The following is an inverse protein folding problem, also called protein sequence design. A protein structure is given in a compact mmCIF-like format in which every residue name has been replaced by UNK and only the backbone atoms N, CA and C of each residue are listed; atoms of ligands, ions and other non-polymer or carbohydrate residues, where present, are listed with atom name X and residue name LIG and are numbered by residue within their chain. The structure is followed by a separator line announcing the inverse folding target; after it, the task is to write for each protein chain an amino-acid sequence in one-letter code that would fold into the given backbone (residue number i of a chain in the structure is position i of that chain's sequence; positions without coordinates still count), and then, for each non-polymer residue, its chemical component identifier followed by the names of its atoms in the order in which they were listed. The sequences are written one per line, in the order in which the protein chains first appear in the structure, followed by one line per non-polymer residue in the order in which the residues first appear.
data_IF_280387658727
#
_entry.id   IF_280387658727
#
_cell.length_a   1.000
_cell.length_b   1.000
_cell.length_c   1.000
_cell.angle_alpha   90.00
_cell.angle_beta   90.00
_cell.angle_gamma   90.00
#
_symmetry.space_group_name_H-M   'P 1'
#
loop_
_entity.id
_entity.type
_entity.pdbx_description
1 polymer ?
#
# COMPACT_ATOMS: atom_id res chain seq x y z
N UNK A 1 40.12 -15.38 44.29
CA UNK A 1 39.87 -16.20 43.39
C UNK A 1 38.14 -16.06 43.02
N UNK A 2 37.50 -15.54 44.07
CA UNK A 2 36.49 -15.40 44.64
C UNK A 2 35.12 -14.51 43.06
N UNK A 3 35.91 -13.31 43.73
CA UNK A 3 35.10 -12.35 42.79
C UNK A 3 34.70 -12.48 41.55
N UNK A 4 36.15 -12.89 40.89
CA UNK A 4 35.76 -12.89 38.95
C UNK A 4 34.89 -14.04 38.51
N UNK A 5 34.66 -15.15 39.47
CA UNK A 5 33.41 -16.04 39.09
C UNK A 5 32.77 -15.56 38.99
N UNK A 6 32.26 -14.82 40.38
CA UNK A 6 30.71 -14.77 40.46
C UNK A 6 30.20 -13.69 39.55
N UNK A 7 31.38 -12.65 39.33
CA UNK A 7 31.01 -11.28 38.16
C UNK A 7 30.77 -12.45 36.55
N UNK A 8 31.51 -13.42 36.55
CA UNK A 8 31.04 -14.14 35.26
C UNK A 8 29.60 -14.82 35.00
N UNK A 9 29.12 -15.76 36.13
CA UNK A 9 28.03 -15.96 35.92
C UNK A 9 26.91 -14.71 36.10
N UNK A 10 27.39 -13.86 36.78
CA UNK A 10 26.14 -12.62 36.35
C UNK A 10 26.42 -12.11 35.48
N UNK A 11 26.54 -12.04 34.43
CA UNK A 11 27.13 -11.46 33.22
C UNK A 11 26.13 -12.64 32.37
N UNK A 12 26.45 -14.04 32.27
CA UNK A 12 26.18 -15.04 31.51
C UNK A 12 24.64 -15.23 31.76
N UNK A 13 24.13 -14.91 33.06
CA UNK A 13 22.58 -14.95 33.59
C UNK A 13 21.81 -13.72 32.88
N UNK A 14 22.38 -12.88 32.78
CA UNK A 14 21.65 -11.26 32.31
C UNK A 14 21.66 -12.05 30.66
N UNK A 15 22.71 -12.81 30.19
CA UNK A 15 22.90 -12.54 28.85
C UNK A 15 21.32 -13.26 27.93
N UNK A 16 21.66 -14.82 29.53
CA UNK A 16 20.32 -15.82 29.24
C UNK A 16 18.81 -15.15 29.21
N UNK A 17 18.75 -13.85 30.26
CA UNK A 17 17.41 -13.24 30.68
C UNK A 17 17.09 -12.36 29.22
N UNK A 18 18.29 -11.38 28.80
CA UNK A 18 18.06 -10.67 27.78
C UNK A 18 17.64 -11.82 26.26
N UNK A 19 18.21 -12.96 26.14
CA UNK A 19 17.41 -14.17 24.85
C UNK A 19 16.19 -14.18 25.50
N UNK A 20 15.95 -14.47 26.58
CA UNK A 20 14.22 -15.24 26.88
C UNK A 20 13.87 -13.98 26.78
N UNK A 21 13.79 -12.61 26.98
CA UNK A 21 12.95 -11.72 27.20
C UNK A 21 12.76 -11.38 25.73
N UNK A 22 13.68 -11.59 24.44
CA UNK A 22 13.89 -11.06 23.03
C UNK A 22 13.17 -12.38 22.50
N UNK A 23 12.81 -13.67 23.10
CA UNK A 23 12.32 -14.54 22.62
C UNK A 23 10.35 -14.72 22.64
N UNK A 24 10.63 -13.94 23.96
CA UNK A 24 9.16 -13.67 24.45
C UNK A 24 8.43 -12.40 23.76
N UNK A 25 9.21 -11.28 23.11
CA UNK A 25 8.65 -10.54 21.99
C UNK A 25 8.19 -10.78 20.85
N UNK A 26 8.87 -12.26 20.51
CA UNK A 26 8.21 -12.64 18.90
C UNK A 26 6.79 -13.47 19.00
N UNK A 27 6.43 -13.36 20.38
CA UNK A 27 4.80 -13.93 20.14
C UNK A 27 4.18 -13.30 19.58
N UNK A 28 3.90 -12.64 18.75
CA UNK A 28 2.91 -11.82 18.55
C UNK A 28 1.81 -12.85 17.36
N UNK A 29 0.85 -13.11 18.08
CA UNK A 29 0.11 -13.81 17.35
C UNK A 29 -0.26 -12.72 15.73
N UNK A 30 0.57 -13.33 14.71
CA UNK A 30 -0.22 -12.61 13.77
C UNK A 30 -1.13 -13.28 13.05
N UNK A 31 -2.41 -12.24 12.85
CA UNK A 31 -3.89 -13.09 12.58
C UNK A 31 -3.30 -14.12 10.89
N UNK A 32 -3.98 -15.21 10.13
CA UNK A 32 -3.52 -16.15 9.60
C UNK A 32 -4.34 -14.95 8.28
N UNK A 33 -3.58 -14.53 7.44
CA UNK A 33 -3.54 -13.81 6.07
C UNK A 33 -3.74 -14.89 5.04
N UNK A 34 -3.34 -15.89 5.09
CA UNK A 34 -3.30 -17.06 4.03
C UNK A 34 -4.22 -17.64 4.54
N UNK A 35 -5.17 -18.94 3.22
CA UNK A 35 -5.40 -19.73 3.64
C UNK A 35 -5.14 -21.26 4.58
N UNK A 36 -5.54 -21.60 5.43
CA UNK A 36 -4.95 -22.66 6.57
C UNK A 36 -4.26 -23.73 5.23
N UNK A 37 -3.22 -23.96 5.95
CA UNK A 37 -2.33 -25.07 5.10
C UNK A 37 -1.46 -24.42 4.04
N UNK A 38 -1.47 -23.03 3.68
CA UNK A 38 -0.94 -22.08 2.68
C UNK A 38 0.18 -21.89 3.34
N UNK A 39 1.45 -21.43 2.43
CA UNK A 39 2.45 -20.29 2.36
C UNK A 39 2.04 -18.62 2.63
N UNK A 40 2.15 -18.35 3.62
CA UNK A 40 1.64 -16.75 3.57
C UNK A 40 2.83 -15.95 3.14
N UNK A 41 3.89 -16.34 3.06
CA UNK A 41 5.17 -15.39 2.80
C UNK A 41 5.83 -16.11 1.67
N UNK A 42 6.44 -14.82 0.36
CA UNK A 42 7.27 -15.44 -0.39
C UNK A 42 8.23 -14.46 -0.23
N UNK A 43 9.52 -14.39 0.25
CA UNK A 43 10.75 -13.63 0.69
C UNK A 43 10.49 -12.59 1.72
N UNK A 44 10.07 -11.18 1.81
CA UNK A 44 9.96 -10.29 2.56
C UNK A 44 8.14 -9.77 2.26
N UNK A 45 7.48 -10.51 1.18
CA UNK A 45 6.51 -9.88 0.73
C UNK A 45 4.99 -11.27 1.23
N UNK A 46 4.31 -11.02 2.27
CA UNK A 46 3.15 -11.23 2.62
C UNK A 46 2.21 -11.24 1.49
N UNK A 47 1.63 -12.93 1.32
CA UNK A 47 0.79 -13.37 0.10
C UNK A 47 -0.65 -13.67 0.84
N UNK A 48 -1.65 -12.79 1.17
CA UNK A 48 -2.54 -12.72 1.69
C UNK A 48 -3.74 -13.54 0.70
N UNK A 49 -4.95 -14.67 1.42
CA UNK A 49 -6.10 -14.96 0.35
C UNK A 49 -6.97 -13.81 -0.38
N UNK A 50 -7.22 -13.18 -1.12
CA UNK A 50 -7.19 -15.01 -2.49
C UNK A 50 -6.12 -14.65 -3.46
N UNK A 51 -4.62 -14.12 -3.02
CA UNK A 51 -3.37 -14.49 -3.53
C UNK A 51 -2.76 -16.17 -2.97
N UNK A 52 -2.21 -16.79 -3.74
CA UNK A 52 -1.48 -17.64 -3.20
C UNK A 52 -0.28 -18.16 -4.21
N UNK A 53 0.50 -18.91 -3.29
CA UNK A 53 1.83 -19.38 -4.02
C UNK A 53 1.30 -20.77 -4.98
N UNK A 54 -0.08 -21.38 -5.08
CA UNK A 54 -0.15 -22.50 -5.67
C UNK A 54 -1.50 -22.46 -5.89
N UNK A 55 -2.10 -23.45 -6.47
CA UNK A 55 -3.57 -23.69 -7.30
C UNK A 55 -4.72 -23.58 -5.96
N UNK A 56 -4.23 -24.51 -5.32
CA UNK A 56 -5.20 -25.04 -3.99
C UNK A 56 -5.56 -23.66 -3.30
N UNK A 57 -4.11 -22.60 -3.04
CA UNK A 57 -3.93 -21.32 -2.13
C UNK A 57 -4.55 -19.88 -2.80
N UNK A 58 -4.65 -20.33 -4.03
CA UNK A 58 -5.17 -18.93 -4.75
C UNK A 58 -6.63 -19.31 -4.88
N UNK A 59 -7.03 -18.09 -5.39
CA UNK A 59 -8.68 -18.24 -5.41
C UNK A 59 -8.71 -18.50 -6.68
N UNK A 60 -7.96 -18.08 -7.87
CA UNK A 60 -7.74 -18.39 -9.54
C UNK A 60 -6.31 -18.96 -10.12
N UNK A 61 -6.34 -18.88 -10.94
CA UNK A 61 -5.21 -19.00 -11.71
C UNK A 61 -4.85 -17.66 -11.70
N UNK A 62 -5.98 -16.33 -12.07
CA UNK A 62 -4.81 -15.11 -11.81
C UNK A 62 -4.61 -14.33 -10.54
N UNK A 63 -4.69 -15.30 -9.59
CA UNK A 63 -4.39 -14.63 -8.05
C UNK A 63 -3.30 -15.43 -7.79
N UNK A 64 -2.55 -16.13 -8.54
CA UNK A 64 -1.46 -17.05 -8.58
C UNK A 64 -0.06 -16.31 -8.23
N UNK A 65 0.24 -16.39 -7.65
CA UNK A 65 1.99 -16.07 -7.36
C UNK A 65 2.52 -17.07 -7.41
N UNK A 66 3.80 -16.63 -8.14
CA UNK A 66 5.42 -17.76 -8.65
C UNK A 66 5.96 -17.30 -7.43
N UNK A 67 6.45 -18.00 -6.78
CA UNK A 67 7.53 -18.12 -5.50
C UNK A 67 8.98 -18.33 -6.34
N UNK A 68 9.93 -17.14 -7.13
CA UNK A 68 11.04 -17.88 -7.39
C UNK A 68 12.30 -18.12 -6.20
N UNK A 69 12.87 -19.00 -5.95
CA UNK A 69 13.34 -19.52 -4.67
C UNK A 69 14.85 -19.89 -5.37
N UNK A 70 14.98 -19.35 -6.67
CA UNK A 70 16.47 -19.64 -7.33
C UNK A 70 17.35 -17.85 -6.71
N UNK A 71 16.38 -16.97 -6.06
CA UNK A 71 17.41 -15.80 -5.51
C UNK A 71 16.94 -15.93 -3.93
N UNK A 72 17.84 -15.00 -2.83
CA UNK A 72 18.10 -15.08 -1.77
C UNK A 72 18.12 -13.54 -1.29
N UNK A 73 17.22 -13.00 -0.44
CA UNK A 73 15.83 -14.11 -0.51
C UNK A 73 14.43 -14.30 -1.84
N UNK A 74 13.57 -14.94 -1.46
CA UNK A 74 12.95 -15.67 -2.94
C UNK A 74 12.44 -14.12 -3.47
N UNK A 75 11.83 -14.37 -4.65
CA UNK A 75 11.04 -13.17 -5.36
C UNK A 75 9.81 -13.45 -5.77
N UNK A 76 8.51 -12.91 -5.25
CA UNK A 76 7.36 -13.25 -6.13
C UNK A 76 7.34 -12.42 -6.97
N UNK A 77 6.35 -13.01 -7.94
CA UNK A 77 5.83 -13.03 -9.24
C UNK A 77 4.69 -13.34 -9.85
N UNK A 78 4.08 -12.32 -10.54
CA UNK A 78 2.50 -12.56 -11.49
C UNK A 78 2.89 -13.42 -11.67
N UNK A 79 2.11 -15.00 -11.78
CA UNK A 79 1.79 -15.72 -12.68
C UNK A 79 1.60 -15.41 -14.10
N UNK A 80 0.86 -15.26 -14.57
CA UNK A 80 -0.16 -15.02 -15.36
C UNK A 80 -0.03 -13.93 -16.42
N UNK A 81 1.32 -12.96 -15.84
CA UNK A 81 1.35 -11.80 -16.85
C UNK A 81 2.19 -12.19 -17.92
N UNK A 82 1.29 -12.54 -19.39
CA UNK A 82 1.53 -12.61 -20.41
C UNK A 82 2.44 -11.34 -21.00
N UNK A 83 3.45 -10.96 -20.56
CA UNK A 83 4.42 -10.14 -21.78
C UNK A 83 5.46 -10.97 -22.81
N UNK A 84 5.82 -10.64 -23.72
CA UNK A 84 6.97 -11.09 -24.83
C UNK A 84 8.05 -11.38 -23.82
N UNK A 85 8.77 -10.74 -22.78
CA UNK A 85 9.79 -11.50 -22.55
C UNK A 85 10.13 -11.13 -20.93
N UNK A 86 8.96 -10.81 -19.75
CA UNK A 86 9.68 -10.41 -18.48
C UNK A 86 8.81 -10.90 -17.41
N UNK A 87 8.98 -11.56 -16.00
CA UNK A 87 8.30 -11.93 -15.67
C UNK A 87 8.12 -10.71 -14.36
N UNK A 88 7.31 -10.47 -13.78
CA UNK A 88 6.43 -9.28 -13.19
C UNK A 88 6.87 -9.41 -11.85
N UNK A 89 7.62 -8.80 -10.80
CA UNK A 89 8.07 -9.11 -9.67
C UNK A 89 6.42 -8.34 -8.71
N UNK A 90 6.29 -8.71 -7.86
CA UNK A 90 5.69 -8.52 -6.81
C UNK A 90 6.44 -7.63 -5.38
N UNK A 91 5.80 -6.62 -5.62
CA UNK A 91 6.38 -5.82 -4.12
C UNK A 91 5.74 -5.54 -2.93
N UNK A 92 4.20 -5.87 -2.71
CA UNK A 92 3.31 -5.80 -2.03
C UNK A 92 1.94 -6.00 -2.41
N UNK A 93 1.09 -6.58 -1.65
CA UNK A 93 -0.66 -6.94 -1.77
C UNK A 93 -1.31 -6.44 -0.14
N UNK A 94 -1.60 -5.86 -0.92
CA UNK A 94 -3.08 -5.06 -0.05
C UNK A 94 -4.74 -5.93 -0.08
N UNK A 95 -5.30 -6.08 0.73
CA UNK A 95 -6.68 -6.88 0.80
C UNK A 95 -7.82 -5.35 0.45
N UNK A 96 -7.27 -4.28 0.28
CA UNK A 96 -8.19 -3.07 -0.12
C UNK A 96 -8.21 -2.62 -1.81
N UNK A 97 -7.67 -3.94 -2.23
CA UNK A 97 -7.88 -3.91 -3.46
C UNK A 97 -6.50 -3.42 -4.71
N UNK A 98 -5.44 -3.04 -3.48
CA UNK A 98 -4.22 -2.73 -4.74
C UNK A 98 -3.07 -3.90 -4.37
N UNK A 99 -2.22 -3.91 -5.62
CA UNK A 99 -1.00 -4.66 -5.60
C UNK A 99 -0.10 -3.85 -5.84
N UNK A 100 1.13 -3.70 -5.27
CA UNK A 100 2.56 -2.82 -6.20
C UNK A 100 2.97 -3.98 -6.82
N UNK A 101 3.42 -3.95 -7.85
CA UNK A 101 4.35 -4.28 -8.60
C UNK A 101 5.82 -3.57 -9.31
N UNK A 102 6.94 -4.41 -9.94
CA UNK A 102 8.23 -3.42 -10.24
C UNK A 102 8.01 -3.74 -11.69
N UNK A 103 8.11 -2.31 -12.66
CA UNK A 103 7.76 -2.54 -13.85
C UNK A 103 9.03 -1.64 -14.35
N UNK A 104 9.67 -2.47 -15.64
CA UNK A 104 11.00 -1.68 -16.10
C UNK A 104 10.57 -0.52 -16.89
N UNK A 105 12.23 0.07 -17.42
CA UNK A 105 11.84 0.91 -18.56
C UNK A 105 11.67 1.37 -19.83
N UNK A 106 10.70 1.56 -20.52
CA UNK A 106 11.01 1.67 -21.85
C UNK A 106 12.12 2.72 -22.19
N UNK A 107 13.09 2.41 -23.54
CA UNK A 107 14.22 3.15 -24.15
C UNK A 107 14.53 3.77 -25.53
N UNK A 108 15.11 4.94 -25.55
CA UNK A 108 14.84 4.87 -27.00
C UNK A 108 16.45 5.50 -26.46
N UNK A 109 17.96 4.54 -26.93
CA UNK A 109 18.64 5.58 -27.32
C UNK A 109 19.73 5.44 -28.54
N UNK A 110 20.26 6.61 -29.07
CA UNK A 110 20.79 6.77 -30.46
C UNK A 110 22.54 6.94 -29.66
N UNK A 111 22.95 5.89 -30.18
CA UNK A 111 24.69 5.93 -30.28
C UNK A 111 25.04 6.48 -31.98
N UNK A 112 26.42 6.89 -32.10
CA UNK A 112 26.90 7.40 -33.27
C UNK A 112 26.70 6.61 -34.53
N UNK A 113 26.11 5.78 -34.38
CA UNK A 113 25.51 4.71 -35.41
C UNK A 113 24.93 3.48 -34.80
N UNK A 114 24.27 3.34 -33.75
CA UNK A 114 23.28 1.88 -33.13
C UNK A 114 22.03 2.81 -32.40
N UNK A 115 20.73 2.52 -32.99
CA UNK A 115 19.81 2.54 -32.91
C UNK A 115 19.33 1.35 -31.40
N UNK A 116 19.50 1.77 -30.01
CA UNK A 116 18.61 0.65 -29.58
C UNK A 116 17.44 1.34 -28.61
N UNK A 117 16.10 0.68 -29.15
CA UNK A 117 14.99 0.34 -28.58
C UNK A 117 14.74 -0.21 -27.95
N UNK A 118 13.66 0.10 -26.63
CA UNK A 118 13.08 -1.25 -25.93
C UNK A 118 12.13 -0.68 -25.23
N UNK A 119 10.73 -0.84 -26.08
CA UNK A 119 9.42 -1.17 -25.51
C UNK A 119 8.75 -1.95 -24.48
N UNK A 120 7.99 -1.75 -23.80
CA UNK A 120 7.75 -2.53 -22.71
C UNK A 120 6.15 -2.86 -22.54
N UNK A 121 5.69 -4.05 -22.93
CA UNK A 121 4.39 -4.76 -22.37
C UNK A 121 3.73 -5.09 -22.12
N UNK A 122 2.68 -4.87 -21.39
CA UNK A 122 2.06 -5.81 -20.20
C UNK A 122 0.80 -6.08 -20.65
N UNK A 123 0.19 -7.63 -20.27
CA UNK A 123 -0.81 -8.01 -19.88
C UNK A 123 -0.97 -8.15 -18.79
N UNK A 124 -1.94 -7.06 -17.71
CA UNK A 124 -2.10 -7.52 -16.35
C UNK A 124 -3.50 -7.96 -16.12
N UNK A 125 -4.39 -8.30 -17.04
CA UNK A 125 -5.78 -8.96 -16.77
C UNK A 125 -5.64 -9.61 -15.71
N UNK A 126 -6.51 -9.68 -14.82
CA UNK A 126 -7.31 -8.69 -14.16
C UNK A 126 -7.36 -7.49 -13.79
N UNK A 127 -6.35 -7.66 -13.57
CA UNK A 127 -5.43 -6.18 -13.10
C UNK A 127 -5.20 -5.12 -13.99
N UNK A 128 -5.50 -3.96 -13.22
CA UNK A 128 -5.22 -3.01 -14.03
C UNK A 128 -4.20 -1.33 -13.72
N UNK A 129 -3.45 -0.80 -14.12
CA UNK A 129 -2.70 0.74 -13.50
C UNK A 129 -3.75 1.46 -12.95
N UNK A 130 -3.68 1.80 -11.63
CA UNK A 130 -4.24 2.36 -10.99
C UNK A 130 -4.52 4.08 -11.37
N UNK A 131 -4.84 4.81 -11.99
CA UNK A 131 -4.83 6.00 -12.57
C UNK A 131 -4.59 7.35 -11.39
N UNK A 132 -4.96 6.64 -10.15
CA UNK A 132 -4.22 7.74 -9.32
C UNK A 132 -3.30 8.12 -8.52
N UNK A 133 -2.65 6.79 -8.30
CA UNK A 133 -1.40 6.10 -7.60
C UNK A 133 -0.20 6.57 -8.65
N UNK A 134 -0.11 6.66 -9.54
CA UNK A 134 0.85 6.09 -11.08
C UNK A 134 0.96 7.83 -11.22
N UNK A 135 2.60 7.78 -12.01
CA UNK A 135 2.58 9.01 -13.62
C UNK A 135 3.39 8.15 -14.07
N UNK A 136 3.29 8.83 -15.23
CA UNK A 136 4.25 8.40 -15.94
C UNK A 136 5.23 9.59 -15.84
N UNK A 137 6.39 9.17 -16.64
CA UNK A 137 7.82 9.86 -16.21
C UNK A 137 8.78 9.68 -17.72
N UNK A 138 8.84 10.84 -18.49
CA UNK A 138 9.52 10.93 -19.63
C UNK A 138 11.04 11.71 -19.13
N UNK A 139 12.18 10.70 -19.39
CA UNK A 139 13.21 11.66 -19.00
C UNK A 139 14.17 11.66 -20.73
N UNK A 140 14.90 13.12 -20.86
CA UNK A 140 15.43 13.21 -22.12
C UNK A 140 15.50 14.26 -22.59
N UNK A 141 16.54 14.90 -23.47
CA UNK A 141 16.15 16.39 -24.54
C UNK A 141 15.54 15.97 -25.50
N UNK A 142 14.48 16.48 -25.92
CA UNK A 142 13.57 16.32 -26.95
C UNK A 142 12.39 14.81 -27.15
N UNK A 143 12.60 14.92 -25.57
CA UNK A 143 11.79 13.01 -25.70
C UNK A 143 10.44 13.34 -25.20
N UNK A 144 9.97 11.75 -26.10
CA UNK A 144 7.95 11.70 -25.99
C UNK A 144 8.25 10.57 -25.48
N UNK A 145 7.27 10.57 -24.41
CA UNK A 145 6.70 9.09 -23.63
C UNK A 145 5.36 8.83 -24.32
N UNK A 146 4.99 7.53 -24.54
CA UNK A 146 3.40 7.64 -24.65
C UNK A 146 3.49 6.27 -24.10
N UNK A 147 2.04 5.89 -23.11
CA UNK A 147 1.46 4.82 -22.68
C UNK A 147 0.14 4.56 -23.48
N UNK A 148 -0.42 3.72 -24.31
CA UNK A 148 -1.06 3.61 -24.71
C UNK A 148 -1.87 1.87 -24.62
N UNK A 149 -3.22 1.92 -24.56
CA UNK A 149 -3.65 0.55 -24.97
C UNK A 149 -3.25 -0.38 -25.85
N UNK A 150 -2.93 -1.26 -25.58
CA UNK A 150 -2.75 -2.76 -26.34
C UNK A 150 -3.85 -4.01 -26.45
N UNK A 151 -5.19 -3.32 -26.27
CA UNK A 151 -5.78 -4.36 -26.48
C UNK A 151 -6.39 -4.79 -28.30
N UNK A 152 -5.85 -6.29 -28.63
CA UNK A 152 -5.68 -7.11 -29.57
C UNK A 152 -7.16 -6.62 -30.62
N UNK A 153 -7.74 -6.31 -29.96
CA UNK A 153 -9.41 -6.20 -30.52
C UNK A 153 -9.67 -5.06 -30.77
N UNK A 154 -9.12 -4.09 -30.66
CA UNK A 154 -9.20 -2.36 -31.46
C UNK A 154 -8.16 -2.26 -32.36
N UNK A 155 -8.73 -2.22 -33.80
CA UNK A 155 -7.78 -1.45 -34.80
C UNK A 155 -7.63 0.00 -34.63
N UNK A 156 -7.29 0.73 -33.72
CA UNK A 156 -6.87 1.87 -33.17
C UNK A 156 -6.52 2.10 -32.11
N UNK A 157 -4.92 2.65 -32.24
CA UNK A 157 -4.02 2.83 -31.54
C UNK A 157 -4.33 4.14 -30.36
N UNK A 158 -5.49 4.05 -29.27
CA UNK A 158 -5.31 5.41 -28.60
C UNK A 158 -4.16 5.24 -27.39
N UNK A 159 -3.82 6.19 -27.69
CA UNK A 159 -2.95 6.97 -26.55
C UNK A 159 -3.46 7.42 -25.26
N UNK A 160 -3.44 6.80 -24.30
CA UNK A 160 -3.71 6.81 -22.98
C UNK A 160 -3.45 8.14 -22.19
N UNK A 161 -1.97 8.48 -22.32
CA UNK A 161 -1.38 9.27 -21.62
C UNK A 161 -0.18 9.38 -22.38
N UNK A 162 0.15 10.85 -23.12
CA UNK A 162 1.81 11.11 -23.17
C UNK A 162 2.07 11.72 -22.24
N UNK A 163 3.40 12.16 -22.64
CA UNK A 163 4.47 13.46 -21.82
C UNK A 163 5.53 13.96 -22.92
N UNK A 164 5.84 14.86 -22.80
CA UNK A 164 6.93 15.85 -23.74
C UNK A 164 7.61 16.33 -22.87
N UNK A 165 8.93 15.78 -22.85
CA UNK A 165 10.08 17.14 -22.55
C UNK A 165 11.03 17.54 -23.57
N UNK A 166 11.36 18.73 -23.61
CA UNK A 166 12.05 19.83 -24.37
C UNK A 166 13.46 19.98 -23.94
N UNK A 167 14.14 20.02 -24.54
CA UNK A 167 15.97 20.70 -24.30
C UNK A 167 15.62 22.02 -24.31
N UNK A 168 15.98 22.64 -23.40
CA UNK A 168 16.52 24.69 -23.49
C UNK A 168 17.90 24.71 -22.87
N UNK A 169 17.83 26.04 -23.44
CA UNK A 169 19.43 26.43 -22.80
C UNK A 169 19.49 26.31 -20.94
N UNK A 170 20.78 25.89 -20.32
CA UNK A 170 21.14 25.35 -19.06
C UNK A 170 20.54 26.25 -18.00
N UNK A 171 19.38 26.51 -17.73
CA UNK A 171 19.17 27.30 -16.44
C UNK A 171 19.50 25.25 -15.64
N UNK A 172 19.06 26.06 -14.03
CA UNK A 172 19.53 25.08 -13.04
C UNK A 172 17.84 24.52 -13.06
N UNK A 173 17.49 23.24 -13.73
CA UNK A 173 15.89 22.44 -13.81
C UNK A 173 15.73 21.57 -12.51
N UNK A 174 15.58 21.67 -11.17
CA UNK A 174 15.23 20.65 -10.16
C UNK A 174 13.75 19.95 -10.49
N UNK A 175 12.62 20.81 -11.16
CA UNK A 175 11.04 20.44 -11.38
C UNK A 175 11.04 19.48 -12.80
N UNK A 176 10.51 18.59 -12.57
CA UNK A 176 10.34 17.52 -13.44
C UNK A 176 8.72 18.28 -14.52
N UNK A 177 8.59 19.46 -15.22
CA UNK A 177 7.91 20.17 -15.86
C UNK A 177 8.09 20.07 -17.34
N UNK A 178 8.17 19.80 -17.88
CA UNK A 178 8.46 19.46 -19.57
C UNK A 178 9.77 20.24 -20.36
N UNK A 179 10.59 20.03 -19.38
CA UNK A 179 12.07 20.16 -19.55
C UNK A 179 13.38 19.57 -19.38
N UNK A 180 13.93 18.99 -20.07
CA UNK A 180 14.72 17.22 -19.74
C UNK A 180 14.06 16.34 -18.75
N UNK A 181 13.25 16.62 -18.37
CA UNK A 181 11.95 15.96 -17.67
C UNK A 181 10.76 16.05 -17.63
N UNK A 182 9.65 15.06 -17.51
CA UNK A 182 8.38 15.51 -18.21
C UNK A 182 7.28 14.53 -17.00
N UNK A 183 6.38 14.98 -15.84
CA UNK A 183 5.67 14.04 -15.16
C UNK A 183 4.29 14.28 -15.87
N UNK A 184 3.45 12.87 -15.82
CA UNK A 184 1.92 13.11 -15.71
C UNK A 184 1.49 12.07 -14.84
N UNK A 185 0.11 12.67 -14.58
CA UNK A 185 -1.10 11.36 -14.48
C UNK A 185 -1.54 10.61 -15.05
N UNK A 186 -1.79 9.47 -14.82
CA UNK A 186 -2.41 8.19 -15.52
C UNK A 186 -3.64 8.35 -15.30
N UNK A 187 -4.58 8.78 -16.45
CA UNK A 187 -5.74 9.37 -16.79
C UNK A 187 -6.66 8.50 -16.91
N UNK A 188 -6.24 6.62 -17.42
CA UNK A 188 -7.51 5.92 -17.27
C UNK A 188 -6.53 4.24 -16.88
N UNK A 189 -7.83 3.36 -16.91
CA UNK A 189 -7.64 1.87 -16.26
C UNK A 189 -7.27 1.19 -17.36
N UNK A 190 -5.63 0.44 -17.33
CA UNK A 190 -5.52 0.13 -18.43
C UNK A 190 -4.86 -1.70 -17.70
N UNK A 191 -5.36 -2.59 -18.48
CA UNK A 191 -4.90 -3.85 -18.14
C UNK A 191 -3.85 -4.21 -18.93
N UNK A 192 -4.27 -3.83 -20.30
CA UNK A 192 -3.00 -4.48 -21.73
C UNK A 192 -2.69 -3.27 -22.22
N UNK A 193 -1.14 -2.82 -22.06
CA UNK A 193 -0.63 -1.66 -21.95
C UNK A 193 0.81 -1.76 -22.96
N UNK A 194 0.83 -0.49 -24.11
CA UNK A 194 2.06 -1.14 -24.24
C UNK A 194 2.81 0.48 -23.81
N UNK A 195 4.17 0.95 -22.77
CA UNK A 195 4.96 2.36 -23.35
C UNK A 195 5.99 2.15 -23.80
N UNK A 196 6.50 3.24 -24.32
CA UNK A 196 7.47 3.61 -25.22
C UNK A 196 7.82 4.88 -25.13
N UNK A 197 9.08 5.10 -25.51
CA UNK A 197 10.14 6.70 -25.71
C UNK A 197 10.53 6.70 -27.49
N UNK A 198 10.38 7.86 -27.52
CA UNK A 198 10.91 8.09 -28.69
C UNK A 198 11.48 9.53 -28.79
N UNK A 199 11.95 9.71 -30.00
CA UNK A 199 13.03 11.37 -30.23
C UNK A 199 12.24 12.22 -31.19
N UNK A 200 12.78 13.41 -31.53
CA UNK A 200 12.32 14.37 -32.70
C UNK A 200 11.05 14.07 -33.01
N UNK A 201 10.48 15.25 -31.80
CA UNK A 201 9.23 15.74 -31.88
C UNK A 201 9.46 16.55 -32.98
N UNK A 202 10.24 17.53 -32.66
CA UNK A 202 10.41 18.68 -34.49
C UNK A 202 10.90 18.50 -35.39
N UNK A 203 11.59 17.16 -35.72
CA UNK A 203 12.12 16.75 -36.86
C UNK A 203 13.37 17.13 -37.11
N UNK A 204 13.71 17.90 -36.17
CA UNK A 204 15.21 18.96 -36.45
C UNK A 204 16.41 17.63 -36.63
N UNK A 205 17.44 17.32 -37.42
CA UNK A 205 18.49 17.05 -37.74
C UNK A 205 19.70 17.44 -36.99
N UNK A 206 19.56 17.93 -36.06
CA UNK A 206 20.61 18.45 -34.99
C UNK A 206 21.33 17.09 -34.46
N UNK A 207 21.85 16.81 -35.36
CA UNK A 207 22.79 15.93 -34.98
C UNK A 207 23.79 16.34 -33.46
N UNK A 208 23.81 17.12 -33.29
CA UNK A 208 25.22 17.42 -31.87
C UNK A 208 24.25 17.87 -30.93
N UNK A 209 22.67 17.89 -30.24
CA UNK A 209 21.76 17.49 -29.58
C UNK A 209 21.49 16.26 -29.38
N UNK A 210 21.50 15.36 -29.96
CA UNK A 210 21.49 14.02 -29.76
C UNK A 210 22.72 13.22 -29.57
N UNK A 211 24.04 14.25 -29.29
CA UNK A 211 25.09 13.55 -28.88
C UNK A 211 25.51 14.01 -27.82
N UNK A 212 24.95 14.84 -27.48
CA UNK A 212 25.09 15.15 -25.49
C UNK A 212 24.47 14.55 -24.81
N UNK A 213 22.71 14.09 -25.16
CA UNK A 213 22.00 13.52 -24.50
C UNK A 213 21.22 11.90 -25.30
N UNK A 214 22.12 10.97 -25.56
CA UNK A 214 22.08 10.01 -26.63
C UNK A 214 20.73 9.05 -25.90
N UNK A 215 19.90 9.30 -24.73
CA UNK A 215 19.12 8.04 -24.40
C UNK A 215 17.50 8.84 -24.17
N UNK A 216 16.59 8.54 -24.46
CA UNK A 216 15.24 8.76 -23.40
C UNK A 216 14.66 7.38 -22.73
N UNK A 217 14.24 7.77 -21.93
CA UNK A 217 13.49 6.94 -20.98
C UNK A 217 11.91 7.34 -20.73
N UNK A 218 11.06 6.05 -20.78
CA UNK A 218 9.72 6.53 -20.50
C UNK A 218 9.60 5.51 -19.43
N UNK A 219 8.91 5.83 -18.23
CA UNK A 219 8.84 4.77 -17.09
C UNK A 219 7.49 5.00 -16.58
N UNK A 220 6.91 4.31 -15.99
CA UNK A 220 5.81 3.97 -14.72
C UNK A 220 5.90 4.52 -13.78
N UNK A 221 5.13 4.66 -12.17
CA UNK A 221 6.43 4.73 -11.25
C UNK A 221 5.05 5.45 -10.16
N UNK A 222 4.85 4.50 -9.30
CA UNK A 222 3.87 5.21 -8.14
C UNK A 222 4.12 6.74 -7.78
N UNK A 223 3.23 7.34 -7.71
CA UNK A 223 3.66 8.80 -6.91
C UNK A 223 3.77 8.71 -5.65
N UNK A 224 5.13 10.06 -5.61
CA UNK A 224 6.25 10.37 -4.64
C UNK A 224 7.73 9.20 -4.89
N UNK A 225 7.67 8.76 -5.71
CA UNK A 225 8.87 7.81 -5.18
C UNK A 225 9.92 8.16 -6.25
N UNK A 226 9.63 8.43 -7.21
CA UNK A 226 10.92 9.19 -8.15
C UNK A 226 10.50 10.82 -8.06
N UNK A 227 12.24 11.57 -7.94
CA UNK A 227 12.64 12.63 -8.24
C UNK A 227 13.25 12.79 -9.19
N UNK A 228 13.52 14.05 -9.92
CA UNK A 228 14.32 14.36 -11.14
C UNK A 228 15.22 14.58 -10.76
N UNK A 229 16.51 13.98 -10.98
CA UNK A 229 18.09 14.48 -10.96
C UNK A 229 18.26 14.79 -12.44
N UNK A 230 19.08 15.97 -12.64
CA UNK A 230 19.70 16.45 -13.97
C UNK A 230 20.73 15.58 -14.46
N UNK A 231 21.21 14.88 -13.49
CA UNK A 231 22.70 13.92 -13.30
C UNK A 231 21.96 12.84 -14.40
N UNK A 232 20.72 12.13 -14.08
CA UNK A 232 19.83 11.39 -14.79
C UNK A 232 19.93 11.32 -16.11
N UNK A 233 20.05 12.49 -16.65
CA UNK A 233 20.23 12.52 -18.25
C UNK A 233 21.02 11.99 -19.03
N UNK A 234 22.56 11.86 -18.02
CA UNK A 234 24.09 11.15 -18.86
C UNK A 234 23.97 9.81 -18.05
N UNK A 235 23.78 9.24 -16.79
CA UNK A 235 23.67 8.16 -16.02
C UNK A 235 22.67 7.56 -15.19
N UNK A 236 21.66 7.68 -16.01
CA UNK A 236 20.19 6.97 -15.92
C UNK A 236 20.75 5.35 -15.68
N UNK A 237 20.60 4.84 -14.97
CA UNK A 237 20.43 2.97 -15.20
C UNK A 237 19.00 2.64 -16.10
N UNK A 238 19.16 2.27 -17.16
CA UNK A 238 18.39 1.90 -18.46
C UNK A 238 17.51 0.45 -17.52
N UNK A 239 18.29 -0.37 -16.85
CA UNK A 239 17.85 -1.77 -16.57
C UNK A 239 17.06 -1.42 -14.64
N UNK A 240 17.06 -0.18 -14.39
CA UNK A 240 16.19 0.21 -13.51
C UNK A 240 14.65 -0.25 -13.90
N UNK A 241 13.85 -0.46 -12.73
CA UNK A 241 12.55 -0.93 -12.54
C UNK A 241 11.99 0.09 -10.61
N UNK A 242 11.08 0.40 -11.16
CA UNK A 242 9.95 1.12 -10.67
C UNK A 242 8.49 0.37 -10.09
N UNK A 243 8.46 0.42 -8.62
CA UNK A 243 7.34 0.14 -8.09
C UNK A 243 6.26 0.90 -9.38
N UNK A 244 4.90 0.19 -9.26
CA UNK A 244 3.92 0.40 -9.76
C UNK A 244 2.47 0.27 -9.07
N UNK A 245 1.47 1.05 -8.74
CA UNK A 245 0.30 0.48 -8.19
C UNK A 245 -0.53 0.37 -8.91
N UNK A 246 -1.37 -1.06 -9.64
CA UNK A 246 -2.34 -1.73 -10.34
C UNK A 246 -3.21 -2.30 -8.63
N UNK A 247 -4.42 -2.08 -9.58
CA UNK A 247 -5.83 -2.24 -8.77
C UNK A 247 -6.47 -3.66 -9.18
N UNK A 248 -6.88 -4.57 -8.29
CA UNK A 248 -7.15 -5.93 -8.25
C UNK A 248 -8.87 -5.77 -7.46
N UNK A 249 -9.79 -6.52 -8.29
CA UNK A 249 -11.13 -6.39 -7.78
C UNK A 249 -11.78 -7.76 -8.05
N UNK A 250 -12.90 -8.10 -7.46
CA UNK A 250 -13.77 -9.63 -7.39
C UNK A 250 -15.09 -9.29 -8.28
N UNK A 251 -15.54 -9.89 -9.45
CA UNK A 251 -16.53 -10.31 -9.99
C UNK A 251 -16.25 -8.87 -11.11
N UNK A 252 -17.13 -8.69 -11.67
CA UNK A 252 -17.66 -7.43 -13.12
C UNK A 252 -18.10 -6.37 -12.79
N UNK A 253 -19.01 -5.89 -11.83
CA UNK A 253 -19.61 -5.26 -11.10
C UNK A 253 -19.57 -5.27 -9.88
N UNK A 254 -19.23 -4.01 -8.93
CA UNK A 254 -19.87 -3.88 -7.46
C UNK A 254 -20.72 -4.33 -7.19
N UNK A 255 -21.66 -4.17 -8.10
CA UNK A 255 -23.65 -4.93 -7.54
C UNK A 255 -23.76 -6.30 -7.66
N UNK A 256 -22.60 -6.99 -8.71
CA UNK A 256 -22.51 -8.65 -8.42
C UNK A 256 -22.41 -9.05 -7.05
N UNK A 257 -21.63 -8.19 -6.20
CA UNK A 257 -21.36 -8.48 -4.49
C UNK A 257 -22.32 -9.54 -4.09
N UNK A 258 -23.46 -8.76 -4.47
CA UNK A 258 -24.53 -9.62 -3.54
C UNK A 258 -25.92 -10.32 -4.30
N UNK A 259 -25.72 -10.03 -5.10
CA UNK A 259 -26.19 -10.95 -6.35
C UNK A 259 -27.03 -12.24 -6.25
N UNK A 260 -25.86 -13.25 -5.29
CA UNK A 260 -25.67 -14.26 -5.13
C UNK A 260 -25.01 -15.08 -4.42
N UNK A 261 -25.30 -14.85 -3.13
CA UNK A 261 -24.95 -15.54 -2.31
C UNK A 261 -23.81 -16.40 -2.53
N UNK A 262 -23.71 -17.32 -3.09
CA UNK A 262 -22.55 -18.31 -3.24
C UNK A 262 -21.77 -17.77 -3.72
N UNK A 263 -21.83 -16.58 -4.80
CA UNK A 263 -20.35 -16.19 -5.05
C UNK A 263 -19.90 -15.04 -4.06
N UNK A 264 -20.79 -14.31 -3.55
CA UNK A 264 -19.76 -13.36 -2.42
C UNK A 264 -18.76 -13.76 -1.56
N UNK A 265 -17.99 -13.14 -2.23
CA UNK A 265 -16.54 -13.66 -1.22
C UNK A 265 -15.89 -13.16 -0.23
N UNK A 266 -16.69 -12.44 0.79
CA UNK A 266 -16.43 -11.67 1.81
C UNK A 266 -17.19 -12.90 2.85
N UNK A 267 -16.21 -13.33 3.83
CA UNK A 267 -16.52 -15.14 4.58
C UNK A 267 -16.30 -14.53 5.66
N UNK A 268 -15.73 -13.90 5.95
CA UNK A 268 -15.85 -13.05 7.74
C UNK A 268 -16.73 -12.68 8.13
N UNK A 269 -17.29 -12.66 9.26
CA UNK A 269 -17.65 -12.32 10.23
C UNK A 269 -17.44 -10.91 10.14
N UNK A 270 -18.07 -9.74 10.46
CA UNK A 270 -17.93 -8.50 10.39
C UNK A 270 -16.96 -7.80 9.47
N UNK A 271 -17.05 -8.33 8.09
CA UNK A 271 -16.36 -7.95 7.13
C UNK A 271 -17.66 -7.52 5.75
N UNK A 272 -17.15 -6.69 4.93
CA UNK A 272 -18.06 -6.00 3.98
C UNK A 272 -17.34 -5.86 2.56
N UNK A 273 -18.18 -5.68 1.99
CA UNK A 273 -17.95 -5.42 0.58
C UNK A 273 -17.70 -4.02 0.15
N UNK A 274 -16.57 -3.35 -0.51
CA UNK A 274 -16.21 -2.23 -0.73
C UNK A 274 -16.26 -2.29 -2.56
N UNK A 275 -17.00 -1.34 -3.36
CA UNK A 275 -16.56 -0.97 -4.59
C UNK A 275 -15.39 -0.88 -4.92
N UNK A 276 -14.84 -1.20 -5.89
CA UNK A 276 -13.51 -1.18 -6.64
C UNK A 276 -13.41 0.46 -7.40
N UNK A 277 -12.54 1.24 -7.71
CA UNK A 277 -12.93 2.54 -8.69
C UNK A 277 -13.26 2.10 -9.82
N UNK A 278 -14.39 3.22 -10.11
CA UNK A 278 -15.03 3.13 -11.74
C UNK A 278 -16.08 1.94 -11.34
N UNK A 279 -16.45 1.08 -10.31
CA UNK A 279 -17.47 0.31 -10.22
C UNK A 279 -17.20 -0.88 -10.98
N UNK A 280 -16.03 -0.92 -11.34
CA UNK A 280 -15.48 -2.52 -11.81
C UNK A 280 -15.19 -4.11 -11.24
N UNK A 281 -15.93 -3.62 -10.37
CA UNK A 281 -16.21 -5.23 -9.08
C UNK A 281 -16.23 -4.34 -7.36
N UNK A 282 -15.83 -5.65 -6.96
CA UNK A 282 -15.44 -5.35 -5.35
C UNK A 282 -14.67 -6.26 -4.51
N UNK A 283 -13.84 -5.17 -3.55
CA UNK A 283 -12.92 -6.32 -2.81
C UNK A 283 -13.67 -6.38 -0.87
N UNK A 284 -13.30 -6.76 -0.38
CA UNK A 284 -13.71 -6.96 1.08
C UNK A 284 -12.67 -6.19 2.05
N UNK A 285 -13.26 -5.92 2.81
CA UNK A 285 -12.20 -5.17 3.81
C UNK A 285 -13.30 -5.37 5.26
N UNK A 286 -12.34 -6.20 6.13
CA UNK A 286 -12.77 -5.61 7.73
C UNK A 286 -13.80 -4.53 8.21
N UNK A 287 -14.98 -4.62 8.65
CA UNK A 287 -15.60 -3.87 9.49
C UNK A 287 -14.64 -2.97 10.11
N UNK A 288 -15.33 -1.72 11.08
CA UNK A 288 -14.24 -0.65 11.23
C UNK A 288 -14.31 -1.80 13.04
N UNK A 289 -12.77 -1.31 13.38
CA UNK A 289 -12.51 -2.14 14.44
C UNK A 289 -12.15 -3.15 14.69
N UNK A 290 -12.29 -4.01 13.06
CA UNK A 290 -11.25 -5.13 12.96
C UNK A 290 -10.93 -5.34 11.75
N UNK A 291 -9.81 -6.16 12.05
CA UNK A 291 -8.74 -6.66 11.27
C UNK A 291 -8.50 -8.00 10.74
N UNK A 292 -7.51 -8.43 9.90
CA UNK A 292 -7.05 -9.96 9.47
C UNK A 292 -7.91 -9.52 7.90
N UNK A 293 -8.11 -11.17 7.57
CA UNK A 293 -8.45 -11.00 6.01
C UNK A 293 -9.90 -11.60 5.82
N UNK A 294 -10.79 -10.76 5.50
CA UNK A 294 -12.19 -10.91 5.32
C UNK A 294 -12.26 -11.95 4.29
N UNK A 295 -11.73 -12.38 3.55
CA UNK A 295 -11.86 -13.61 2.35
C UNK A 295 -12.05 -15.19 3.58
N UNK A 296 -11.66 -15.23 4.56
CA UNK A 296 -11.44 -16.26 5.12
C UNK A 296 -12.79 -16.19 6.63
N UNK A 297 -12.94 -17.50 6.88
CA UNK A 297 -14.18 -17.78 7.89
C UNK A 297 -13.37 -17.16 8.82
N UNK A 298 -14.11 -16.66 9.70
CA UNK A 298 -13.36 -15.90 11.17
C UNK A 298 -12.48 -15.32 10.88
N UNK A 299 -12.01 -14.61 9.72
CA UNK A 299 -10.25 -13.85 9.38
C UNK A 299 -10.42 -12.42 9.54
N UNK A 300 -11.54 -11.88 9.89
CA UNK A 300 -11.69 -10.80 10.53
C UNK A 300 -11.93 -10.78 12.43
N UNK A 301 -11.20 -10.29 12.79
CA UNK A 301 -10.61 -10.60 14.52
C UNK A 301 -10.84 -8.93 15.14
N UNK A 302 -11.92 -8.90 16.47
CA UNK A 302 -11.59 -7.69 16.80
C UNK A 302 -10.39 -7.12 17.51
N UNK A 303 -9.98 -5.91 17.10
CA UNK A 303 -9.18 -4.78 17.52
C UNK A 303 -9.13 -4.61 19.15
N UNK A 304 -8.20 -5.33 19.82
CA UNK A 304 -7.66 -5.09 21.51
C UNK A 304 -7.29 -3.41 21.60
N UNK A 305 -7.82 -2.64 21.48
CA UNK A 305 -7.16 -1.08 21.47
C UNK A 305 -6.47 -0.97 22.71
N UNK A 306 -7.10 -1.88 24.06
CA UNK A 306 -6.34 -1.56 25.11
C UNK A 306 -5.22 -1.95 25.59
N UNK A 307 -4.99 -3.06 24.60
CA UNK A 307 -3.10 -4.12 24.30
C UNK A 307 -2.27 -2.40 23.34
N UNK A 308 -3.53 -1.57 22.49
CA UNK A 308 -2.38 -0.67 21.38
C UNK A 308 -2.97 0.67 22.04
N UNK A 309 -2.88 1.14 21.01
CA UNK A 309 -3.02 3.06 20.97
C UNK A 309 -4.24 3.02 21.50
N UNK A 310 -4.66 3.32 22.42
CA UNK A 310 -6.39 4.16 22.94
C UNK A 310 -6.18 5.28 23.52
N UNK A 311 -7.42 6.36 23.56
CA UNK A 311 -7.43 7.08 23.89
C UNK A 311 -8.23 7.58 25.45
N UNK A 312 -7.87 6.58 26.52
CA UNK A 312 -8.22 6.46 27.70
C UNK A 312 -7.47 7.27 28.59
N UNK A 313 -7.46 7.90 29.72
CA UNK A 313 -7.30 8.72 30.65
C UNK A 313 -6.20 8.00 31.39
N UNK A 314 -5.01 7.85 31.19
CA UNK A 314 -3.97 6.85 31.42
C UNK A 314 -3.82 7.25 33.00
N UNK A 315 -3.84 6.35 33.80
CA UNK A 315 -3.94 6.24 35.41
C UNK A 315 -5.10 6.46 36.16
N UNK A 316 -5.88 6.87 35.29
CA UNK A 316 -7.26 7.88 36.15
C UNK A 316 -8.79 6.60 35.15
N UNK A 317 -8.90 6.33 34.41
CA UNK A 317 -9.76 5.81 33.87
C UNK A 317 -9.05 4.08 33.20
N UNK A 318 -9.92 3.05 33.39
CA UNK A 318 -9.65 1.74 32.90
C UNK A 318 -10.21 1.33 31.44
N UNK A 319 -9.53 0.91 30.81
CA UNK A 319 -9.55 0.40 29.59
C UNK A 319 -10.69 -0.87 29.64
N UNK A 320 -11.60 -0.97 28.57
CA UNK A 320 -12.23 -2.34 28.49
C UNK A 320 -12.29 -2.07 26.78
N UNK A 321 -12.21 -3.65 26.84
CA UNK A 321 -12.68 -4.31 25.18
C UNK A 321 -13.65 -4.64 24.63
N UNK A 322 -14.82 -3.58 24.85
CA UNK A 322 -15.90 -3.68 24.67
C UNK A 322 -16.96 -2.84 23.88
N UNK A 323 -17.76 -2.77 23.91
CA UNK A 323 -18.02 -4.17 22.53
C UNK A 323 -17.48 -5.03 21.51
N UNK A 324 -17.16 -5.80 20.66
CA UNK A 324 -16.49 -6.25 19.84
C UNK A 324 -17.07 -5.21 18.64
N UNK A 325 -15.40 -4.67 17.99
CA UNK A 325 -15.35 -3.55 17.20
C UNK A 325 -14.81 -2.19 18.04
N UNK A 326 -15.04 -2.17 19.12
CA UNK A 326 -14.43 -0.87 19.89
C UNK A 326 -13.94 -1.25 21.31
N UNK A 327 -13.54 -0.05 22.31
CA UNK A 327 -13.62 -0.49 23.65
C UNK A 327 -14.12 1.40 24.19
N UNK A 328 -14.44 1.01 25.53
CA UNK A 328 -15.01 1.81 26.62
C UNK A 328 -13.68 2.54 27.61
N UNK A 329 -13.67 3.48 28.09
CA UNK A 329 -12.85 3.70 28.65
C UNK A 329 -13.82 4.19 30.35
N UNK A 330 -13.43 3.80 31.39
CA UNK A 330 -14.56 3.87 32.61
C UNK A 330 -13.60 3.93 33.48
N UNK A 331 -14.38 5.78 34.04
CA UNK A 331 -13.96 6.26 35.36
C UNK A 331 -14.03 5.36 36.43
N UNK A 332 -13.25 5.94 37.69
CA UNK A 332 -12.93 5.07 38.94
C UNK A 332 -14.46 5.19 39.78
N UNK A 333 -14.58 4.61 40.36
CA UNK A 333 -16.13 4.51 41.46
C UNK A 333 -16.14 6.15 42.08
N UNK A 334 -17.13 6.66 41.76
CA UNK A 334 -17.11 8.35 42.92
C UNK A 334 -16.60 9.05 41.37
N UNK A 335 -16.66 9.02 40.24
CA UNK A 335 -16.29 10.11 39.12
C UNK A 335 -17.21 9.55 38.06
N UNK A 336 -17.06 10.57 37.05
CA UNK A 336 -18.20 10.37 36.06
C UNK A 336 -17.54 11.27 34.67
N UNK A 337 -17.88 10.72 33.84
CA UNK A 337 -17.13 10.84 32.58
C UNK A 337 -16.86 10.08 31.30
N UNK A 338 -16.80 10.12 30.27
CA UNK A 338 -16.54 9.47 29.16
C UNK A 338 -14.77 9.01 29.54
N UNK A 339 -14.12 9.07 30.29
CA UNK A 339 -12.75 8.74 31.01
C UNK A 339 -11.89 8.60 29.64
N UNK A 340 -12.05 9.75 28.97
CA UNK A 340 -10.97 10.13 27.44
C UNK A 340 -10.43 10.92 27.71
N UNK A 341 -8.94 11.10 26.81
CA UNK A 341 -8.24 12.35 27.23
C UNK A 341 -8.59 13.51 26.59
N UNK A 342 -9.33 13.24 25.08
CA UNK A 342 -9.93 14.02 24.22
C UNK A 342 -11.40 14.55 24.64
N UNK A 343 -12.04 13.90 25.92
CA UNK A 343 -13.45 13.89 26.34
C UNK A 343 -13.64 14.73 27.33
N UNK A 344 -14.69 14.49 27.70
CA UNK A 344 -15.53 14.39 29.32
C UNK A 344 -14.17 14.40 30.32
N UNK A 345 -13.36 13.32 30.19
CA UNK A 345 -12.75 12.69 30.97
C UNK A 345 -13.23 12.31 32.72
N UNK A 346 -12.69 12.30 33.66
CA UNK A 346 -13.14 12.27 34.74
C UNK A 346 -13.43 12.83 35.69
N UNK A 347 -14.61 13.30 36.25
CA UNK A 347 -14.77 14.51 37.42
C UNK A 347 -15.48 13.49 38.45
N UNK A 348 -15.04 14.15 39.43
CA UNK A 348 -16.24 13.45 40.97
C UNK A 348 -17.33 13.79 41.01
N UNK A 349 -18.30 13.07 41.23
CA UNK A 349 -19.64 12.89 41.27
C UNK A 349 -19.83 13.82 42.09
N UNK A 350 -20.92 14.83 42.35
CA UNK A 350 -21.28 15.41 43.35
C UNK A 350 -22.35 14.73 43.94
N UNK A 351 -22.38 15.03 45.28
CA UNK A 351 -23.17 14.25 46.60
C UNK A 351 -24.67 15.27 46.64
N UNK A 352 -25.43 15.57 46.08
CA UNK A 352 -26.58 16.62 46.63
C UNK A 352 -27.17 16.04 47.79
N UNK A 353 -26.48 16.43 48.49
CA UNK A 353 -26.85 15.54 50.18
C UNK A 353 -27.12 17.12 51.08
N UNK A 354 -26.86 18.19 50.93
CA UNK A 354 -27.51 19.07 51.43
C UNK A 354 -28.95 20.09 51.13
N UNK A 355 -29.87 19.24 51.63
CA UNK A 355 -30.97 20.15 51.90
C UNK A 355 -30.63 21.30 52.96
N UNK A 356 -30.44 22.61 52.57
CA UNK A 356 -30.43 23.64 53.40
C UNK A 356 -31.95 23.98 53.30
N UNK A 357 -32.29 23.50 55.35
CA UNK A 357 -33.36 24.05 55.90
C UNK A 357 -33.04 25.58 56.23
N UNK A 358 -33.17 26.37 55.42
CA UNK A 358 -33.36 27.92 56.58
C UNK A 358 -34.48 27.98 57.58
N UNK A 359 -34.44 27.68 58.34
CA UNK A 359 -35.19 28.24 59.54
C UNK A 359 -35.08 29.57 59.47
N UNK A 360 -35.83 30.43 59.70
CA UNK A 360 -36.32 32.06 59.74
C UNK A 360 -36.82 31.78 61.20
N UNK A 361 -36.02 31.84 62.05
CA UNK A 361 -37.08 32.10 63.19
C UNK A 361 -37.91 33.80 63.71
N UNK A 362 -38.97 33.61 63.79
CA UNK A 362 -39.68 34.67 63.80
C UNK A 362 -39.66 35.11 65.40
N UNK A 363 -38.84 36.33 65.78
CA UNK A 363 -39.40 37.15 67.25
C UNK A 363 -39.94 37.77 67.27
N UNK A 364 -41.10 37.33 68.12
CA UNK A 364 -42.37 37.97 68.39
C UNK A 364 -41.78 38.96 69.65
N UNK A 365 -41.86 39.96 69.05
CA UNK A 365 -41.60 41.25 70.24
C UNK A 365 -43.25 41.45 71.05
N UNK A 366 -43.42 41.23 72.26
CA UNK A 366 -44.32 41.42 73.00
C UNK A 366 -44.26 42.71 74.00
N UNK A 367 -44.78 43.42 73.57
CA UNK A 367 -44.67 45.26 74.35
C UNK A 367 -45.89 44.34 75.42
#
# INVERSE_FOLDING_TARGET
MGVHSKKLLQAQMLQLLVLLVALLIAATTTLPLSKPGCPGMCGHVEIPFPFGTNKTCSLNTSFLITCNHTFSPPIPFLANSSSSSRPVPVLDISLDGKLQISLPVATYCLNKRTLVTRSQEFSLAPFHLSSKQNKLIVLGADAAGLVYNNDEYSDILYSTVACVSLSTEPTPIETCSGTFCCETPIQQRLSNFLYISFVNIFNENDTNKLQSYPCRYTFLVKDGVYNFNISDLLNFNSTSTFPVVVDWALGNTCQDAKKNASSYMCKSNYSEYHCAEGGHGYYCKCSIGFQGNPYLPGGCQDINECEGSNDCLKGTSTCTNSPPGSYSCLCPKGYEGDGKNNGTGCSPKFRNNRIIIIALSEYIIVC
#
